data_IF_884670265891
#
_entry.id   IF_884670265891
#
_cell.length_a   1.000
_cell.length_b   1.000
_cell.length_c   1.000
_cell.angle_alpha   90.00
_cell.angle_beta   90.00
_cell.angle_gamma   90.00
#
_symmetry.space_group_name_H-M   'P 1'
#
loop_
_entity.id
_entity.type
_entity.pdbx_description
1 polymer ?
#
# COMPACT_ATOMS: atom_id res chain seq x y z
N UNK A 1 -8.98 -9.09 22.91
CA UNK A 1 -8.12 -10.10 22.26
C UNK A 1 -6.69 -9.57 21.42
N UNK A 2 -5.47 -9.83 21.21
CA UNK A 2 -4.20 -9.42 20.99
C UNK A 2 -3.89 -10.43 19.98
N UNK A 3 -3.99 -9.85 18.92
CA UNK A 3 -3.76 -10.24 17.08
C UNK A 3 -1.68 -9.81 17.24
N UNK A 4 -1.33 -10.96 16.69
CA UNK A 4 0.00 -10.49 15.54
C UNK A 4 -0.22 -10.84 14.00
N UNK A 5 -0.40 -9.84 12.90
CA UNK A 5 -0.59 -10.27 12.05
C UNK A 5 0.88 -10.20 11.13
N UNK A 6 1.55 -10.97 10.54
CA UNK A 6 2.13 -11.31 9.56
C UNK A 6 2.12 -11.77 8.65
N UNK A 7 2.94 -10.95 6.90
CA UNK A 7 2.65 -11.75 6.21
C UNK A 7 4.26 -11.09 5.23
N UNK A 8 4.53 -12.53 4.30
CA UNK A 8 5.79 -13.01 3.85
C UNK A 8 5.43 -11.91 2.39
N UNK A 9 6.69 -11.21 1.31
CA UNK A 9 6.36 -10.81 0.64
C UNK A 9 5.19 -9.48 0.49
N UNK A 10 4.90 -9.05 1.81
CA UNK A 10 3.93 -7.55 1.80
C UNK A 10 4.79 -6.39 2.47
N UNK A 11 4.35 -5.28 1.81
CA UNK A 11 5.08 -3.74 2.21
C UNK A 11 3.73 -3.74 3.31
N UNK A 12 4.51 -2.70 4.43
CA UNK A 12 4.12 -2.12 4.85
C UNK A 12 3.12 -1.08 4.41
N UNK A 13 1.92 -0.36 4.93
CA UNK A 13 1.10 0.67 4.44
C UNK A 13 1.83 1.97 3.87
N UNK A 14 3.00 2.35 5.41
CA UNK A 14 3.46 3.30 4.85
C UNK A 14 4.62 3.03 3.23
N UNK A 15 5.40 2.04 3.24
CA UNK A 15 5.86 1.68 2.00
C UNK A 15 5.15 1.48 0.65
N UNK A 16 3.74 0.86 0.77
CA UNK A 16 2.69 0.80 -0.13
C UNK A 16 2.45 2.43 -0.85
N UNK A 17 2.34 3.00 0.24
CA UNK A 17 2.25 4.71 -0.01
C UNK A 17 3.17 5.68 -0.79
N UNK A 18 4.64 5.38 -0.36
CA UNK A 18 5.87 5.83 -0.82
C UNK A 18 5.96 5.43 -2.26
N UNK A 19 5.86 4.12 -2.82
CA UNK A 19 6.02 3.44 -3.62
C UNK A 19 4.69 3.81 -4.46
N UNK A 20 3.66 4.17 -4.33
CA UNK A 20 2.42 4.44 -5.12
C UNK A 20 3.10 6.08 -5.87
N UNK A 21 3.26 6.78 -4.84
CA UNK A 21 4.39 8.23 -5.00
C UNK A 21 5.05 7.91 -5.91
N UNK A 22 6.09 7.19 -5.69
CA UNK A 22 7.29 6.93 -6.38
C UNK A 22 7.15 6.57 -8.02
N UNK A 23 6.01 5.40 -8.34
CA UNK A 23 5.49 5.00 -9.34
C UNK A 23 4.52 6.24 -10.24
N UNK A 24 4.01 7.24 -9.49
CA UNK A 24 3.76 7.99 -9.99
C UNK A 24 4.73 9.10 -10.49
N UNK A 25 5.53 9.46 -9.48
CA UNK A 25 6.63 10.12 -10.43
C UNK A 25 7.83 9.48 -11.90
N UNK A 26 7.42 8.21 -11.38
CA UNK A 26 8.28 7.58 -12.75
C UNK A 26 7.56 7.84 -13.90
N UNK A 27 6.41 7.43 -13.87
CA UNK A 27 5.35 7.96 -15.13
C UNK A 27 5.48 8.96 -15.46
N UNK A 28 5.43 10.34 -15.08
CA UNK A 28 5.40 11.66 -15.31
C UNK A 28 6.79 11.68 -16.02
N UNK A 29 8.07 10.95 -15.31
CA UNK A 29 9.50 11.32 -15.85
C UNK A 29 9.74 10.95 -16.94
N UNK A 30 9.12 9.46 -17.32
CA UNK A 30 9.04 8.53 -18.40
C UNK A 30 9.06 8.65 -19.64
N UNK A 31 7.67 10.01 -19.50
CA UNK A 31 6.89 10.69 -20.88
C UNK A 31 7.36 11.40 -21.53
N UNK A 32 7.41 11.50 -22.98
CA UNK A 32 8.02 12.92 -23.94
C UNK A 32 7.69 14.20 -23.80
N UNK A 33 7.91 14.75 -24.62
CA UNK A 33 7.27 16.66 -24.23
C UNK A 33 5.84 16.35 -24.78
N UNK A 34 5.91 15.28 -25.75
CA UNK A 34 4.24 15.58 -26.13
C UNK A 34 3.02 15.00 -25.39
N UNK A 35 3.50 13.81 -24.28
CA UNK A 35 2.72 12.79 -23.51
C UNK A 35 2.65 13.43 -21.83
N UNK A 36 3.18 14.59 -21.82
CA UNK A 36 3.52 14.91 -20.41
C UNK A 36 2.40 15.35 -19.62
N UNK A 37 1.09 15.95 -20.66
CA UNK A 37 0.04 16.36 -20.01
C UNK A 37 -0.58 15.08 -19.38
N UNK A 38 -0.90 14.09 -20.58
CA UNK A 38 -1.65 12.62 -20.35
C UNK A 38 -0.95 12.22 -18.81
N UNK A 39 0.64 11.81 -18.99
CA UNK A 39 1.41 11.33 -17.77
C UNK A 39 0.73 11.77 -16.62
N UNK A 40 0.93 13.11 -16.26
CA UNK A 40 0.41 14.07 -15.01
C UNK A 40 -0.81 13.41 -14.80
N UNK A 41 -2.19 13.43 -15.59
CA UNK A 41 -3.42 12.95 -15.50
C UNK A 41 -3.33 11.39 -14.92
N UNK A 42 -3.10 10.54 -16.02
CA UNK A 42 -2.96 9.22 -15.50
C UNK A 42 -1.93 9.10 -13.95
N UNK A 43 -1.09 10.03 -13.56
CA UNK A 43 0.12 10.46 -12.11
C UNK A 43 -1.45 10.28 -11.61
N UNK A 44 -2.11 11.31 -11.70
CA UNK A 44 -3.13 11.72 -10.82
C UNK A 44 -4.12 11.23 -10.36
N UNK A 45 -4.83 10.43 -11.59
CA UNK A 45 -5.73 9.40 -11.39
C UNK A 45 -5.05 7.60 -10.42
N UNK A 46 -4.02 7.74 -10.48
CA UNK A 46 -3.61 6.41 -10.15
C UNK A 46 -3.20 6.83 -8.24
N UNK A 47 -3.06 7.86 -8.54
CA UNK A 47 -2.59 8.18 -6.32
C UNK A 47 -4.11 8.39 -6.00
N UNK A 48 -5.24 8.58 -6.58
CA UNK A 48 -7.01 8.70 -6.27
C UNK A 48 -7.27 7.46 -6.03
N UNK A 49 -6.92 6.28 -6.97
CA UNK A 49 -7.36 5.45 -6.55
C UNK A 49 -6.60 4.28 -5.72
N UNK A 50 -7.97 3.99 -4.99
CA UNK A 50 -7.60 2.49 -3.71
C UNK A 50 -8.32 1.69 -4.35
N UNK A 51 -7.22 0.87 -5.12
CA UNK A 51 -7.68 -0.49 -5.67
C UNK A 51 -8.47 -1.85 -4.88
N UNK A 52 -9.38 -2.44 -3.98
CA UNK A 52 -9.84 -2.98 -2.62
C UNK A 52 -8.58 -4.29 -3.31
N UNK A 53 -7.30 -4.58 -1.96
CA UNK A 53 -6.54 -5.38 -2.56
C UNK A 53 -7.08 -6.57 -2.11
N UNK A 54 -8.35 -6.82 -1.59
CA UNK A 54 -9.44 -8.27 -1.22
C UNK A 54 -9.92 -8.96 -2.30
N UNK A 55 -10.34 -7.92 -3.36
CA UNK A 55 -10.35 -8.15 -4.69
C UNK A 55 -9.52 -8.42 -6.09
N UNK A 56 -8.38 -7.40 -5.82
CA UNK A 56 -7.39 -7.33 -6.60
C UNK A 56 -5.83 -8.12 -6.06
N UNK A 57 -5.53 -8.11 -4.74
CA UNK A 57 -4.68 -9.19 -4.18
C UNK A 57 -3.71 -7.66 -3.79
N UNK A 58 -3.00 -7.89 -2.59
CA UNK A 58 -1.70 -7.08 -2.30
C UNK A 58 -1.30 -6.85 -3.09
N UNK A 59 -0.45 -5.05 -3.70
CA UNK A 59 1.29 -6.02 -4.22
C UNK A 59 1.92 -6.20 -3.51
N UNK A 60 3.22 -7.32 -4.10
CA UNK A 60 3.74 -8.26 -3.61
C UNK A 60 5.31 -7.75 -3.68
N UNK A 61 5.74 -7.46 -2.56
CA UNK A 61 7.27 -6.97 -1.98
C UNK A 61 8.03 -8.06 -2.58
N UNK A 62 9.37 -7.67 -2.77
CA UNK A 62 10.81 -8.54 -3.19
C UNK A 62 10.96 -9.29 -1.71
N UNK A 63 11.88 -10.54 -2.24
CA UNK A 63 12.13 -11.31 -1.25
C UNK A 63 12.65 -10.69 0.03
N UNK A 64 12.64 -11.34 1.11
CA UNK A 64 13.07 -11.14 2.71
C UNK A 64 12.38 -9.54 2.97
N UNK A 65 10.85 -9.31 2.07
CA UNK A 65 10.39 -8.20 2.75
C UNK A 65 9.44 -8.91 3.37
N UNK A 66 8.57 -7.91 4.99
CA UNK A 66 7.69 -8.60 5.29
C UNK A 66 6.93 -7.38 5.96
N UNK A 67 5.62 -7.56 6.27
CA UNK A 67 4.28 -6.07 7.05
C UNK A 67 4.04 -7.24 7.92
N UNK A 68 4.64 -6.48 9.25
CA UNK A 68 3.65 -6.26 10.73
C UNK A 68 2.63 -5.67 11.04
N UNK A 69 2.02 -6.20 12.14
CA UNK A 69 1.01 -5.11 12.96
C UNK A 69 0.58 -6.06 13.96
N UNK A 70 0.17 -5.67 15.19
CA UNK A 70 -0.25 -6.04 16.85
C UNK A 70 -1.43 -5.11 16.39
N UNK A 71 -2.70 -6.23 16.68
CA UNK A 71 -4.21 -5.54 16.75
C UNK A 71 -5.05 -6.05 17.93
N UNK A 72 -5.16 -4.90 18.62
CA UNK A 72 -6.33 -4.94 19.94
C UNK A 72 -7.80 -5.03 19.39
N UNK A 73 -8.48 -6.75 19.10
CA UNK A 73 -9.31 -6.50 19.07
C UNK A 73 -11.28 -7.23 20.16
N UNK A 74 -12.11 -6.51 20.08
CA UNK A 74 -13.32 -7.13 20.87
C UNK A 74 -13.08 -8.58 20.16
N UNK A 75 -13.27 -9.57 20.67
CA UNK A 75 -13.42 -11.18 20.13
C UNK A 75 -15.09 -11.17 20.67
N UNK A 76 -15.75 -10.76 20.76
CA UNK A 76 -16.87 -10.51 20.99
C UNK A 76 -18.15 -9.82 20.04
N UNK A 77 -17.42 -8.51 19.37
CA UNK A 77 -18.07 -7.75 18.23
C UNK A 77 -17.24 -7.71 17.07
N UNK A 78 -16.36 -7.95 17.33
CA UNK A 78 -15.26 -8.30 16.00
C UNK A 78 -14.50 -6.87 15.80
N UNK A 79 -14.95 -6.08 16.53
CA UNK A 79 -14.40 -4.20 16.78
C UNK A 79 -12.87 -4.58 16.92
N UNK A 80 -12.17 -3.95 16.13
CA UNK A 80 -10.68 -3.23 16.19
C UNK A 80 -10.79 -2.15 17.24
N UNK A 81 -10.02 -2.37 18.16
CA UNK A 81 -9.59 -0.95 19.62
C UNK A 81 -8.56 -0.44 18.97
N UNK A 82 -7.92 -1.16 18.15
CA UNK A 82 -6.29 -0.25 18.54
C UNK A 82 -5.65 -1.32 17.39
N UNK A 83 -4.48 -0.65 16.34
CA UNK A 83 -3.38 -1.23 15.48
C UNK A 83 -2.58 -0.60 15.24
N UNK A 84 -1.11 -1.31 16.13
CA UNK A 84 0.15 -0.78 15.91
C UNK A 84 0.64 -1.87 14.60
N UNK A 85 1.15 -0.84 14.14
CA UNK A 85 2.03 -0.97 12.43
C UNK A 85 3.56 -1.42 12.85
N UNK A 86 4.00 -2.01 12.85
CA UNK A 86 5.68 -2.71 12.80
C UNK A 86 6.12 -1.80 11.61
N UNK A 87 7.27 -1.33 11.87
CA UNK A 87 8.39 -1.02 10.96
C UNK A 87 8.74 -2.12 10.18
N UNK A 88 9.51 -2.02 9.05
CA UNK A 88 10.50 -2.99 8.05
C UNK A 88 11.56 -1.99 7.71
#
# INVERSE_FOLDING_TARGET
MILIETEHNAYTEEQKKQRRVQMAKEMEEAAGEDEMELAKEMAADFLSEDLPERTYGSPKAGPAMWASLIRIMSPVTGATHSVTRLEQ
#
